data_IF_701024908956
#
_entry.id   IF_701024908956
#
_cell.length_a   1.000
_cell.length_b   1.000
_cell.length_c   1.000
_cell.angle_alpha   90.00
_cell.angle_beta   90.00
_cell.angle_gamma   90.00
#
_symmetry.space_group_name_H-M   'P 1'
#
loop_
_entity.id
_entity.type
_entity.pdbx_description
1 polymer ?
#
# COMPACT_ATOMS: atom_id res chain seq x y z
N UNK A 1 -15.46 -2.84 -75.19
CA UNK A 1 -14.69 -2.61 -74.00
C UNK A 1 -15.25 -2.77 -72.75
N UNK A 2 -14.68 -4.06 -72.37
CA UNK A 2 -15.06 -4.58 -70.81
C UNK A 2 -14.62 -4.08 -69.43
N UNK A 3 -16.03 -3.76 -69.32
CA UNK A 3 -16.37 -3.26 -67.51
C UNK A 3 -15.89 -4.39 -67.03
N UNK A 4 -14.97 -4.38 -65.85
CA UNK A 4 -14.56 -5.05 -64.92
C UNK A 4 -15.49 -4.61 -63.59
N UNK A 5 -16.44 -5.55 -62.94
CA UNK A 5 -17.01 -4.76 -61.86
C UNK A 5 -16.43 -5.18 -60.66
N UNK A 6 -15.55 -4.74 -59.68
CA UNK A 6 -14.77 -5.29 -58.46
C UNK A 6 -15.78 -4.99 -57.28
N UNK A 7 -16.06 -6.32 -56.53
CA UNK A 7 -16.68 -6.59 -55.71
C UNK A 7 -15.59 -6.37 -54.59
N UNK A 8 -16.18 -5.18 -53.79
CA UNK A 8 -15.51 -4.79 -52.66
C UNK A 8 -15.70 -5.77 -51.66
N UNK A 9 -15.49 -6.85 -50.73
CA UNK A 9 -15.68 -7.45 -50.09
C UNK A 9 -15.34 -7.00 -48.19
N UNK A 10 -16.05 -6.51 -47.83
CA UNK A 10 -16.13 -5.49 -46.65
C UNK A 10 -16.04 -6.74 -45.77
N UNK A 11 -15.08 -7.48 -45.35
CA UNK A 11 -14.65 -8.26 -44.26
C UNK A 11 -14.93 -7.41 -42.94
N UNK A 12 -16.40 -7.67 -42.20
CA UNK A 12 -16.04 -7.35 -40.20
C UNK A 12 -15.37 -8.32 -39.84
N UNK A 13 -14.13 -7.59 -39.28
CA UNK A 13 -13.61 -8.40 -38.62
C UNK A 13 -14.08 -7.80 -37.45
N UNK A 14 -15.25 -8.51 -36.66
CA UNK A 14 -15.85 -8.41 -35.38
C UNK A 14 -14.61 -8.98 -34.60
N UNK A 15 -13.90 -8.28 -33.73
CA UNK A 15 -13.21 -8.43 -32.80
C UNK A 15 -13.73 -9.46 -31.65
N UNK A 16 -13.39 -10.70 -31.50
CA UNK A 16 -13.80 -11.40 -30.33
C UNK A 16 -13.20 -10.54 -29.38
N UNK A 17 -14.08 -9.62 -28.13
CA UNK A 17 -13.53 -9.79 -26.73
C UNK A 17 -14.25 -11.08 -25.82
N UNK A 18 -13.18 -11.82 -25.67
CA UNK A 18 -13.47 -12.96 -24.57
C UNK A 18 -14.04 -12.13 -23.39
N UNK A 19 -15.19 -12.20 -23.32
CA UNK A 19 -15.42 -11.61 -21.75
C UNK A 19 -15.62 -13.16 -20.90
N UNK A 20 -15.20 -13.11 -20.11
CA UNK A 20 -14.71 -14.15 -18.99
C UNK A 20 -15.94 -13.94 -17.87
N UNK A 21 -16.55 -14.70 -17.27
CA UNK A 21 -17.66 -14.70 -16.16
C UNK A 21 -17.07 -15.59 -15.09
N UNK A 22 -17.23 -15.01 -13.74
CA UNK A 22 -16.54 -16.11 -12.80
C UNK A 22 -17.94 -16.08 -11.65
N UNK A 23 -18.20 -16.81 -11.48
CA UNK A 23 -19.71 -17.05 -10.49
C UNK A 23 -19.74 -17.43 -8.89
N UNK A 24 -20.15 -16.93 -8.14
CA UNK A 24 -19.70 -17.44 -6.89
C UNK A 24 -21.00 -17.21 -6.09
N UNK A 25 -21.24 -18.36 -5.50
CA UNK A 25 -22.40 -18.59 -4.16
C UNK A 25 -21.99 -18.01 -2.64
N UNK A 26 -23.05 -17.41 -2.03
CA UNK A 26 -22.36 -17.46 -0.41
C UNK A 26 -23.27 -18.71 0.48
N UNK A 27 -22.59 -19.58 0.93
CA UNK A 27 -23.32 -20.73 2.22
C UNK A 27 -23.16 -19.75 2.74
N UNK A 28 -23.94 -19.17 3.56
CA UNK A 28 -24.48 -18.60 4.78
C UNK A 28 -24.43 -19.14 6.22
N UNK A 29 -23.58 -18.78 7.29
CA UNK A 29 -23.62 -19.50 8.40
C UNK A 29 -24.46 -18.38 8.87
N UNK A 30 -25.04 -19.20 10.52
CA UNK A 30 -25.91 -18.21 10.96
C UNK A 30 -25.38 -17.57 12.13
N UNK A 31 -24.22 -18.02 12.62
CA UNK A 31 -23.00 -17.51 13.42
C UNK A 31 -21.55 -17.82 13.17
N UNK A 32 -20.42 -16.79 13.05
CA UNK A 32 -19.13 -17.07 13.30
C UNK A 32 -18.77 -16.10 14.51
N UNK A 33 -18.17 -16.48 15.69
CA UNK A 33 -16.81 -15.56 16.40
C UNK A 33 -15.40 -15.18 15.83
N UNK A 34 -15.79 -13.49 15.42
CA UNK A 34 -14.68 -13.09 14.80
C UNK A 34 -14.02 -12.19 15.90
N UNK A 35 -13.69 -12.63 16.68
CA UNK A 35 -12.83 -12.24 18.34
C UNK A 35 -12.49 -13.40 19.06
N UNK A 36 -11.94 -12.71 20.08
CA UNK A 36 -11.58 -13.71 21.04
C UNK A 36 -12.89 -14.51 21.97
N UNK A 37 -12.41 -15.97 22.15
CA UNK A 37 -13.11 -16.78 23.07
C UNK A 37 -13.99 -15.93 24.54
N UNK A 38 -12.89 -15.32 24.87
CA UNK A 38 -13.36 -14.44 26.12
C UNK A 38 -14.13 -13.21 26.47
N UNK A 39 -14.51 -12.67 25.01
CA UNK A 39 -14.86 -11.91 24.53
C UNK A 39 -15.92 -12.00 23.04
N UNK A 40 -16.60 -12.76 22.70
CA UNK A 40 -16.44 -13.19 21.62
C UNK A 40 -17.93 -12.01 20.68
N UNK A 41 -17.66 -11.93 19.88
CA UNK A 41 -17.85 -11.02 18.88
C UNK A 41 -18.68 -12.06 17.92
N UNK A 42 -20.05 -12.46 17.61
CA UNK A 42 -21.10 -12.93 16.42
C UNK A 42 -21.38 -12.18 15.45
N UNK A 43 -20.94 -12.46 14.39
CA UNK A 43 -21.49 -11.97 13.45
C UNK A 43 -22.20 -13.17 12.42
N UNK A 44 -23.07 -12.80 11.07
CA UNK A 44 -23.22 -13.58 9.82
C UNK A 44 -21.82 -14.25 9.33
N UNK A 45 -21.89 -15.74 9.35
CA UNK A 45 -20.69 -15.67 8.22
C UNK A 45 -21.22 -16.65 7.04
N UNK A 46 -19.84 -17.02 6.58
CA UNK A 46 -19.91 -18.12 5.29
C UNK A 46 -18.66 -18.66 5.22
N UNK A 47 -18.49 -19.79 4.05
CA UNK A 47 -16.84 -19.73 3.58
C UNK A 47 -15.74 -19.29 4.51
N UNK A 48 -14.88 -19.53 4.97
CA UNK A 48 -13.69 -18.96 5.79
C UNK A 48 -12.72 -18.62 4.58
N UNK A 49 -12.61 -19.24 3.80
CA UNK A 49 -11.93 -19.16 2.42
C UNK A 49 -11.88 -17.83 1.90
N UNK A 50 -13.25 -16.99 1.77
CA UNK A 50 -13.58 -16.03 1.25
C UNK A 50 -14.08 -15.00 2.41
N UNK A 51 -14.33 -15.45 3.34
CA UNK A 51 -14.66 -14.09 4.45
C UNK A 51 -13.64 -13.53 5.14
N UNK A 52 -13.68 -12.29 5.31
CA UNK A 52 -13.39 -11.17 6.32
C UNK A 52 -14.29 -10.55 7.25
N UNK A 53 -13.56 -10.22 7.84
CA UNK A 53 -14.37 -8.99 8.93
C UNK A 53 -13.27 -8.14 9.41
N UNK A 54 -13.71 -6.94 9.24
CA UNK A 54 -13.17 -5.79 10.26
C UNK A 54 -14.13 -5.02 10.97
N UNK A 55 -13.44 -4.53 12.33
CA UNK A 55 -14.43 -3.68 13.27
C UNK A 55 -14.95 -2.11 12.05
N UNK A 56 -14.05 -2.00 11.40
CA UNK A 56 -14.30 -0.97 10.41
C UNK A 56 -15.40 -0.79 9.69
N UNK A 57 -15.13 -2.02 8.32
CA UNK A 57 -15.17 -2.58 7.17
C UNK A 57 -16.67 -3.42 7.28
N UNK A 58 -16.74 -3.91 8.60
CA UNK A 58 -17.99 -4.68 8.69
C UNK A 58 -17.23 -6.39 7.53
N UNK A 59 -18.21 -7.35 7.57
CA UNK A 59 -17.95 -8.29 6.85
C UNK A 59 -18.07 -7.83 5.48
N UNK A 60 -16.94 -8.56 4.79
CA UNK A 60 -16.58 -8.69 2.95
C UNK A 60 -16.43 -10.33 2.88
N UNK A 61 -17.10 -10.25 1.70
CA UNK A 61 -16.32 -11.20 0.86
C UNK A 61 -15.58 -10.80 -0.58
N UNK A 62 -14.39 -12.11 -0.26
CA UNK A 62 -13.16 -12.03 -0.92
C UNK A 62 -12.71 -12.91 -1.73
N UNK A 63 -12.49 -13.06 -2.79
CA UNK A 63 -12.25 -14.12 -4.16
C UNK A 63 -11.16 -13.83 -4.68
N UNK A 64 -10.34 -14.67 -4.71
CA UNK A 64 -9.06 -14.46 -5.62
C UNK A 64 -8.42 -15.85 -6.85
N UNK A 65 -8.05 -15.45 -7.65
CA UNK A 65 -7.67 -16.34 -8.53
C UNK A 65 -6.83 -15.92 -9.75
N UNK A 66 -6.11 -17.44 -10.20
CA UNK A 66 -5.01 -16.78 -11.24
C UNK A 66 -5.88 -16.55 -12.64
N UNK A 67 -5.16 -14.99 -12.77
CA UNK A 67 -5.68 -14.71 -13.95
C UNK A 67 -4.40 -13.97 -14.99
N UNK A 68 -3.87 -13.97 -16.01
CA UNK A 68 -2.60 -13.92 -16.28
C UNK A 68 -3.27 -13.27 -17.51
N UNK A 69 -4.54 -13.42 -18.10
CA UNK A 69 -4.69 -12.09 -19.36
C UNK A 69 -4.81 -10.45 -18.64
N UNK A 70 -5.46 -9.81 -19.71
CA UNK A 70 -5.91 -8.66 -18.74
C UNK A 70 -7.12 -9.06 -17.51
N UNK A 71 -7.27 -7.76 -16.99
CA UNK A 71 -8.53 -7.40 -16.04
C UNK A 71 -9.39 -6.04 -15.81
N UNK A 72 -9.93 -6.22 -17.16
CA UNK A 72 -10.42 -4.51 -17.18
C UNK A 72 -11.90 -4.71 -17.00
N UNK A 73 -12.13 -3.45 -16.75
CA UNK A 73 -13.76 -3.47 -16.21
C UNK A 73 -14.52 -4.10 -15.54
N UNK A 74 -13.70 -4.61 -14.48
CA UNK A 74 -14.55 -6.02 -13.82
C UNK A 74 -15.53 -5.01 -13.49
N UNK A 75 -16.63 -5.99 -13.05
CA UNK A 75 -18.42 -5.80 -12.93
C UNK A 75 -18.88 -6.87 -12.09
N UNK A 76 -19.87 -7.04 -11.49
CA UNK A 76 -21.09 -7.64 -10.95
C UNK A 76 -22.24 -7.86 -11.58
N UNK A 77 -22.48 -9.13 -11.99
CA UNK A 77 -23.91 -9.15 -12.35
C UNK A 77 -24.77 -10.36 -11.93
N UNK A 78 -25.86 -10.53 -12.08
CA UNK A 78 -26.56 -12.19 -11.41
C UNK A 78 -26.60 -11.80 -10.37
N UNK A 79 -26.75 -10.63 -9.04
CA UNK A 79 -26.91 -10.78 -7.79
C UNK A 79 -28.20 -11.01 -7.63
N UNK A 80 -28.41 -12.19 -6.87
CA UNK A 80 -29.31 -12.45 -6.11
C UNK A 80 -29.33 -12.54 -4.82
N UNK A 81 -30.57 -11.81 -3.93
CA UNK A 81 -30.12 -11.37 -2.64
C UNK A 81 -31.30 -12.16 -1.85
N UNK A 82 -31.80 -11.91 -0.23
CA UNK A 82 -32.53 -12.22 0.48
C UNK A 82 -32.38 -11.04 1.71
N UNK A 83 -33.76 -11.17 2.04
CA UNK A 83 -34.36 -10.12 3.00
C UNK A 83 -33.33 -10.66 4.46
N UNK A 84 -32.38 -9.95 5.47
CA UNK A 84 -32.16 -10.51 6.44
C UNK A 84 -32.69 -9.65 7.59
N UNK A 85 -33.23 -10.27 8.75
CA UNK A 85 -33.84 -9.24 9.72
C UNK A 85 -32.52 -8.82 10.93
N UNK A 86 -33.15 -7.98 11.52
CA UNK A 86 -31.94 -7.53 12.41
C UNK A 86 -31.57 -8.23 13.71
N UNK A 87 -32.31 -9.53 13.86
CA UNK A 87 -31.58 -10.36 14.64
C UNK A 87 -30.67 -11.55 14.61
N UNK A 88 -30.71 -11.56 12.79
CA UNK A 88 -29.77 -12.58 11.95
C UNK A 88 -28.41 -11.45 12.06
N UNK A 89 -28.32 -10.42 11.96
CA UNK A 89 -27.18 -9.72 12.10
C UNK A 89 -26.38 -9.61 13.33
N UNK A 90 -26.56 -10.32 14.49
CA UNK A 90 -25.93 -10.69 15.49
C UNK A 90 -25.28 -9.28 16.40
N UNK A 91 -24.17 -9.15 16.47
CA UNK A 91 -23.32 -8.04 17.18
C UNK A 91 -22.84 -7.14 15.70
N UNK A 92 -23.27 -7.51 14.19
CA UNK A 92 -22.61 -6.62 12.80
C UNK A 92 -23.54 -4.95 13.19
N UNK A 93 -22.17 -4.04 13.48
CA UNK A 93 -22.75 -3.23 13.77
C UNK A 93 -23.13 -2.29 12.21
N UNK A 94 -24.95 -2.29 12.21
CA UNK A 94 -25.83 -1.94 11.16
C UNK A 94 -25.19 -0.22 10.45
N UNK A 95 -24.60 0.44 11.14
CA UNK A 95 -23.52 1.77 11.08
C UNK A 95 -22.81 1.63 9.78
N UNK A 96 -22.09 0.34 9.71
CA UNK A 96 -20.63 0.14 8.73
C UNK A 96 -21.49 -0.96 7.31
N UNK A 97 -22.83 -1.11 7.32
CA UNK A 97 -23.60 -1.82 6.19
C UNK A 97 -23.84 -0.35 4.85
N UNK A 98 -23.06 -0.77 4.18
CA UNK A 98 -23.07 0.32 2.85
C UNK A 98 -24.90 0.57 2.64
N UNK A 99 -25.02 1.56 1.60
CA UNK A 99 -26.17 1.58 0.92
C UNK A 99 -25.74 1.60 -0.22
N UNK A 100 -26.94 0.53 -0.65
CA UNK A 100 -26.32 -0.40 -1.99
C UNK A 100 -24.95 -1.23 -2.27
N UNK A 101 -25.23 -1.84 -3.14
CA UNK A 101 -23.93 -3.00 -3.66
C UNK A 101 -22.47 -2.06 -3.74
N UNK A 102 -21.35 -2.66 -2.87
CA UNK A 102 -19.70 -2.11 -2.76
C UNK A 102 -19.01 -3.23 -3.73
N UNK A 103 -18.74 -2.61 -4.48
CA UNK A 103 -17.56 -4.01 -5.74
C UNK A 103 -16.00 -2.92 -5.66
N UNK A 104 -15.58 -4.14 -4.74
CA UNK A 104 -13.81 -3.61 -5.36
C UNK A 104 -12.72 -4.61 -5.90
N UNK A 105 -12.25 -4.54 -6.27
CA UNK A 105 -11.29 -5.23 -7.03
C UNK A 105 -10.00 -4.60 -7.21
N UNK A 106 -9.21 -5.88 -7.69
CA UNK A 106 -7.68 -5.72 -7.88
C UNK A 106 -6.98 -6.42 -8.89
N UNK A 107 -5.18 -6.15 -9.00
CA UNK A 107 -4.38 -7.45 -9.12
C UNK A 107 -3.47 -6.93 -8.43
N UNK A 108 -2.82 -8.34 -8.32
CA UNK A 108 -1.72 -8.95 -7.44
C UNK A 108 -0.90 -9.51 -8.08
N UNK A 109 0.37 -9.48 -7.47
CA UNK A 109 1.56 -11.01 -8.13
C UNK A 109 2.24 -11.41 -6.65
N UNK A 110 2.37 -12.78 -6.47
CA UNK A 110 2.81 -13.43 -5.73
C UNK A 110 3.89 -14.69 -6.28
N UNK A 111 4.81 -14.21 -5.84
CA UNK A 111 6.00 -15.78 -5.87
C UNK A 111 6.06 -15.90 -8.34
N UNK A 112 6.05 -14.62 -8.54
CA UNK A 112 5.83 -14.53 -10.48
C UNK A 112 4.26 -15.34 -10.90
N UNK A 113 3.04 -15.31 -10.29
CA UNK A 113 2.01 -16.29 -10.29
C UNK A 113 1.21 -14.23 -10.57
N UNK A 114 0.42 -14.33 -11.02
CA UNK A 114 -0.24 -13.13 -11.18
C UNK A 114 -1.91 -13.13 -10.91
N UNK A 115 -2.73 -13.15 -10.24
CA UNK A 115 -4.13 -12.92 -9.52
C UNK A 115 -4.69 -11.25 -9.59
N UNK A 116 -5.90 -12.02 -10.10
CA UNK A 116 -6.86 -10.58 -9.24
C UNK A 116 -7.94 -10.82 -8.46
N UNK A 117 -8.23 -10.24 -7.60
CA UNK A 117 -9.38 -10.66 -6.70
C UNK A 117 -10.00 -9.75 -7.27
N UNK A 118 -11.42 -9.64 -6.08
CA UNK A 118 -12.56 -9.10 -6.06
C UNK A 118 -13.08 -8.95 -4.68
N UNK A 119 -13.80 -8.14 -3.90
CA UNK A 119 -14.57 -8.40 -2.63
C UNK A 119 -15.78 -7.88 -2.99
N UNK A 120 -16.62 -7.74 -1.96
CA UNK A 120 -18.46 -7.21 -2.01
C UNK A 120 -18.42 -7.14 -0.29
N UNK A 121 -19.15 -5.80 0.09
CA UNK A 121 -20.02 -6.20 1.15
C UNK A 121 -21.73 -7.05 0.82
N UNK A 122 -21.40 -7.85 1.89
CA UNK A 122 -22.23 -9.53 0.99
C UNK A 122 -23.64 -8.73 1.91
N UNK A 123 -24.01 -7.89 2.54
CA UNK A 123 -24.96 -7.44 3.06
C UNK A 123 -24.82 -5.85 2.94
N UNK A 124 -26.20 -5.54 2.65
CA UNK A 124 -26.30 -3.89 1.93
C UNK A 124 -27.88 -3.53 2.30
N UNK A 125 -27.76 -2.24 2.58
CA UNK A 125 -28.95 -1.58 2.23
C UNK A 125 -29.74 -1.05 0.75
N UNK A 126 -30.70 -1.74 1.02
CA UNK A 126 -31.74 -0.99 -0.40
C UNK A 126 -32.91 -0.70 -0.11
N UNK A 127 -33.35 0.43 -0.03
CA UNK A 127 -34.13 1.39 -0.02
C UNK A 127 -34.62 0.86 1.71
N UNK A 128 -33.66 1.41 2.76
CA UNK A 128 -33.35 0.85 4.31
C UNK A 128 -33.69 -0.37 4.36
N UNK A 129 -34.01 -1.17 3.30
CA UNK A 129 -34.49 -3.04 3.91
C UNK A 129 -32.95 -3.13 3.46
N UNK A 130 -32.81 -4.74 5.22
CA UNK A 130 -31.64 -5.03 4.76
C UNK A 130 -31.34 -6.32 3.93
N UNK A 131 -30.47 -6.52 3.32
CA UNK A 131 -30.48 -7.87 2.10
C UNK A 131 -28.95 -8.58 2.34
N UNK A 132 -29.00 -9.92 2.50
CA UNK A 132 -27.90 -10.38 2.17
C UNK A 132 -27.54 -10.87 0.25
N UNK A 133 -26.50 -11.10 0.33
CA UNK A 133 -26.17 -11.41 -1.49
C UNK A 133 -26.33 -13.34 -1.05
N UNK A 134 -26.89 -14.31 -2.31
CA UNK A 134 -26.11 -15.74 -1.59
C UNK A 134 -25.94 -15.14 -3.18
N UNK A 135 -25.97 -15.32 -4.48
CA UNK A 135 -24.72 -15.52 -5.31
C UNK A 135 -25.01 -14.44 -6.09
N UNK A 136 -23.77 -14.32 -7.43
CA UNK A 136 -23.67 -12.91 -8.01
C UNK A 136 -22.61 -13.63 -8.72
N UNK A 137 -22.00 -12.78 -9.78
CA UNK A 137 -21.19 -13.17 -11.70
C UNK A 137 -20.15 -12.00 -11.67
N UNK A 138 -18.77 -11.79 -11.65
CA UNK A 138 -18.06 -11.32 -11.91
C UNK A 138 -17.78 -11.42 -13.60
N UNK A 139 -18.04 -10.01 -14.07
CA UNK A 139 -17.63 -10.39 -15.38
C UNK A 139 -16.49 -9.26 -16.10
N UNK A 140 -15.34 -9.78 -16.84
CA UNK A 140 -14.33 -9.00 -16.95
C UNK A 140 -13.52 -9.24 -18.02
N UNK A 141 -12.50 -8.75 -18.93
CA UNK A 141 -12.04 -8.94 -20.15
C UNK A 141 -10.83 -9.68 -19.47
N UNK A 142 -10.76 -10.92 -20.22
CA UNK A 142 -9.55 -11.82 -19.78
C UNK A 142 -8.39 -11.60 -21.32
N UNK A 143 -7.89 -10.75 -22.71
CA UNK A 143 -7.48 -10.90 -23.06
C UNK A 143 -5.95 -10.64 -22.76
N UNK A 144 -4.91 -11.69 -23.03
CA UNK A 144 -3.64 -11.77 -23.03
C UNK A 144 -3.19 -10.28 -24.05
N UNK A 145 -2.44 -9.83 -23.24
CA UNK A 145 -2.29 -8.64 -24.03
C UNK A 145 -0.74 -8.71 -23.98
N UNK A 146 -0.28 -8.74 -25.05
CA UNK A 146 1.23 -8.39 -25.44
C UNK A 146 2.24 -6.85 -25.32
N UNK A 147 1.27 -6.72 -23.84
CA UNK A 147 1.51 -5.11 -23.88
C UNK A 147 2.88 -4.92 -22.61
N UNK A 148 4.20 -4.91 -23.28
CA UNK A 148 5.44 -4.38 -22.02
C UNK A 148 5.05 -4.04 -21.35
N UNK A 149 5.21 -4.40 -20.03
CA UNK A 149 5.24 -3.82 -18.55
C UNK A 149 6.50 -3.44 -18.31
N UNK A 150 6.39 -1.93 -19.23
CA UNK A 150 7.27 -1.24 -18.03
C UNK A 150 7.48 -1.49 -17.20
N UNK A 151 8.41 -2.07 -16.18
CA UNK A 151 9.06 -2.29 -15.26
C UNK A 151 9.30 -1.03 -14.84
N UNK A 152 8.93 -0.40 -14.03
CA UNK A 152 9.32 1.12 -13.35
C UNK A 152 10.69 0.17 -12.42
N UNK A 153 11.92 -0.53 -12.96
CA UNK A 153 13.41 -0.66 -12.18
C UNK A 153 13.64 0.45 -11.80
N UNK A 154 14.40 0.68 -10.55
CA UNK A 154 14.73 1.41 -9.18
C UNK A 154 16.06 1.79 -10.27
N UNK A 155 15.86 3.29 -10.24
CA UNK A 155 17.42 3.35 -11.08
C UNK A 155 18.46 3.21 -10.11
N UNK A 156 19.12 2.67 -10.46
CA UNK A 156 21.04 1.63 -10.05
C UNK A 156 21.90 3.03 -9.78
N UNK A 157 21.77 3.54 -8.51
CA UNK A 157 22.59 4.78 -8.27
C UNK A 157 23.63 3.91 -7.18
N UNK A 158 25.05 4.23 -7.09
CA UNK A 158 25.81 4.15 -6.15
C UNK A 158 25.56 4.78 -5.30
N UNK A 159 25.44 4.62 -3.71
CA UNK A 159 25.38 4.12 -2.44
C UNK A 159 26.51 6.09 -2.20
N UNK A 160 25.70 6.67 -1.63
CA UNK A 160 26.43 8.00 -1.14
C UNK A 160 27.57 7.48 0.18
N UNK A 161 27.22 6.04 0.38
CA UNK A 161 28.04 5.63 1.80
C UNK A 161 29.14 4.72 0.65
N UNK A 162 29.13 4.76 -0.35
CA UNK A 162 30.29 3.83 -1.03
C UNK A 162 31.75 4.34 -1.25
N UNK A 163 32.30 5.50 -0.73
CA UNK A 163 33.01 6.31 -0.89
C UNK A 163 33.23 7.74 0.36
N UNK A 164 34.34 7.73 1.08
CA UNK A 164 34.64 8.82 2.13
C UNK A 164 35.07 8.10 3.63
N UNK A 165 35.32 9.18 4.58
CA UNK A 165 34.99 8.62 6.01
C UNK A 165 34.01 8.93 6.84
N UNK A 166 33.16 7.50 7.42
CA UNK A 166 31.83 7.88 8.15
C UNK A 166 32.51 7.68 9.16
N UNK A 167 31.71 8.69 10.31
CA UNK A 167 31.34 8.48 11.63
C UNK A 167 30.17 8.25 12.15
N UNK A 168 29.74 7.79 12.92
CA UNK A 168 28.03 7.69 13.18
C UNK A 168 27.78 7.97 14.48
N UNK A 169 26.82 8.64 14.89
CA UNK A 169 26.27 8.90 15.93
C UNK A 169 24.66 8.98 15.61
N UNK A 170 23.93 9.27 16.99
CA UNK A 170 22.41 8.51 17.06
C UNK A 170 22.20 9.73 18.02
N UNK A 171 20.73 10.25 17.73
CA UNK A 171 20.00 10.84 18.61
C UNK A 171 18.70 10.70 18.91
N UNK A 172 17.92 10.83 19.90
CA UNK A 172 17.33 10.21 20.92
C UNK A 172 15.69 10.97 21.08
N UNK A 173 15.94 12.22 20.69
CA UNK A 173 14.68 13.28 20.56
C UNK A 173 14.80 14.23 19.08
N UNK A 174 13.99 14.98 18.72
CA UNK A 174 13.77 15.94 18.01
C UNK A 174 14.39 17.07 18.51
N UNK A 175 14.73 17.49 17.48
CA UNK A 175 15.17 19.50 17.87
C UNK A 175 16.19 19.49 17.12
N UNK A 176 16.71 21.08 17.51
CA UNK A 176 18.12 21.77 16.55
C UNK A 176 19.47 20.53 18.41
N UNK A 177 20.64 20.17 17.43
CA UNK A 177 21.69 19.52 17.97
C UNK A 177 23.17 20.33 17.56
N UNK A 178 23.46 20.39 18.57
CA UNK A 178 25.07 21.07 18.31
C UNK A 178 26.14 20.15 18.31
N UNK A 179 26.76 20.29 17.26
CA UNK A 179 28.13 18.96 17.46
C UNK A 179 29.44 20.06 17.29
N UNK A 180 29.75 19.92 18.79
CA UNK A 180 31.07 20.92 19.18
C UNK A 180 32.43 19.94 18.11
N UNK A 181 33.99 20.60 18.51
CA UNK A 181 35.00 19.98 18.26
C UNK A 181 35.28 18.54 18.62
N UNK A 182 35.25 18.77 20.50
CA UNK A 182 35.22 17.85 21.41
C UNK A 182 34.28 16.51 20.85
N UNK A 183 32.98 16.46 20.41
CA UNK A 183 32.50 15.56 20.22
C UNK A 183 32.56 15.19 18.87
N UNK A 184 33.01 15.68 17.77
CA UNK A 184 33.65 15.23 16.57
C UNK A 184 34.88 14.63 17.15
N UNK A 185 35.97 14.92 17.46
CA UNK A 185 37.02 13.90 18.43
C UNK A 185 36.66 12.86 18.54
N UNK A 186 35.62 12.61 19.37
CA UNK A 186 34.98 11.47 20.37
C UNK A 186 34.15 10.54 19.01
N UNK A 187 34.05 11.05 17.86
CA UNK A 187 33.83 10.10 17.26
C UNK A 187 35.44 9.28 16.29
N UNK A 188 36.47 9.90 16.63
CA UNK A 188 37.20 9.12 16.01
C UNK A 188 38.08 10.24 14.73
N UNK A 189 36.92 11.64 14.57
CA UNK A 189 37.89 12.17 13.62
C UNK A 189 39.15 13.01 13.76
N UNK A 190 39.93 12.99 13.03
CA UNK A 190 41.04 14.00 12.84
C UNK A 190 40.41 15.54 12.83
N UNK A 191 40.18 15.92 13.44
CA UNK A 191 39.37 17.50 13.38
C UNK A 191 40.40 18.55 12.92
N UNK A 192 41.64 18.27 13.23
CA UNK A 192 43.13 19.22 13.32
C UNK A 192 43.34 19.08 11.75
N UNK A 193 42.99 18.36 10.90
CA UNK A 193 43.01 18.24 9.28
C UNK A 193 42.32 18.64 8.58
N UNK A 194 40.74 19.04 9.08
CA UNK A 194 39.72 18.66 8.45
C UNK A 194 39.19 20.32 7.28
N UNK A 195 39.01 20.52 6.65
CA UNK A 195 38.20 21.61 6.09
C UNK A 195 36.84 21.86 6.19
N UNK A 196 36.03 22.82 7.15
CA UNK A 196 34.61 22.73 7.62
C UNK A 196 33.43 22.53 6.62
N UNK A 197 33.98 23.23 4.99
CA UNK A 197 33.21 23.17 4.24
C UNK A 197 32.88 21.58 3.63
N UNK A 198 33.86 20.76 3.74
CA UNK A 198 33.52 19.21 3.84
C UNK A 198 32.78 18.51 4.25
N UNK A 199 32.12 19.10 5.90
CA UNK A 199 31.70 18.62 6.48
C UNK A 199 30.04 18.15 6.29
N UNK A 200 29.51 16.78 6.26
CA UNK A 200 28.44 16.56 5.84
C UNK A 200 27.49 15.56 6.86
N UNK A 201 26.18 15.48 7.06
CA UNK A 201 25.38 14.60 7.90
C UNK A 201 24.58 13.95 6.93
N UNK A 202 24.65 12.56 7.03
CA UNK A 202 23.70 12.02 6.48
C UNK A 202 22.69 11.25 7.32
N UNK A 203 21.85 11.08 7.24
CA UNK A 203 20.22 10.27 7.45
C UNK A 203 18.92 11.04 7.49
N UNK A 204 18.34 9.84 7.37
CA UNK A 204 16.47 10.02 7.23
C UNK A 204 15.48 10.18 8.49
N UNK A 205 16.33 10.56 8.84
CA UNK A 205 15.59 10.80 10.56
C UNK A 205 15.08 9.77 11.36
N UNK A 206 13.97 9.86 11.90
CA UNK A 206 13.50 8.88 12.59
C UNK A 206 11.92 8.72 12.00
N UNK A 207 11.37 9.07 11.60
CA UNK A 207 9.89 8.84 10.68
C UNK A 207 9.80 7.67 10.52
N UNK A 208 8.63 7.15 10.28
CA UNK A 208 8.20 5.59 9.67
C UNK A 208 8.41 5.47 8.36
N UNK A 209 8.86 4.32 8.26
CA UNK A 209 8.78 3.83 6.93
C UNK A 209 7.15 3.75 6.24
N UNK A 210 6.68 4.14 5.36
CA UNK A 210 5.23 3.93 4.41
C UNK A 210 4.86 2.23 4.70
N UNK A 211 3.65 2.14 5.23
CA UNK A 211 3.05 0.98 5.56
C UNK A 211 2.89 0.27 4.13
N UNK A 212 2.90 0.91 3.09
CA UNK A 212 3.16 0.38 1.66
C UNK A 212 4.36 0.02 0.92
N UNK A 213 5.02 -0.75 0.65
CA UNK A 213 6.30 -1.35 0.11
C UNK A 213 6.51 -0.01 -0.96
N UNK A 214 5.31 -0.07 -2.26
CA UNK A 214 5.27 0.83 -3.06
C UNK A 214 5.91 2.72 -3.07
N UNK A 215 5.18 2.81 -1.95
CA UNK A 215 5.37 4.27 -1.48
C UNK A 215 7.09 4.50 -0.97
N UNK A 216 7.42 3.59 -0.12
CA UNK A 216 8.91 4.01 0.05
C UNK A 216 10.04 4.56 -1.14
N UNK A 217 10.21 5.67 -1.29
CA UNK A 217 11.10 6.13 -2.53
C UNK A 217 12.52 6.33 -1.93
N UNK A 218 12.95 6.27 -0.78
CA UNK A 218 14.16 6.37 -0.22
C UNK A 218 15.44 5.35 -0.19
N UNK A 219 16.40 5.31 -0.87
CA UNK A 219 16.88 3.89 -0.59
C UNK A 219 18.21 4.00 -0.07
N UNK A 220 18.49 5.28 0.19
CA UNK A 220 19.81 5.66 0.69
C UNK A 220 20.17 7.12 1.36
N UNK A 221 20.98 6.76 2.65
CA UNK A 221 20.82 8.00 3.50
C UNK A 221 20.87 9.66 2.53
N UNK A 222 19.69 10.51 3.17
CA UNK A 222 19.67 11.43 2.29
C UNK A 222 20.51 12.49 3.36
N UNK A 223 21.46 13.63 2.64
CA UNK A 223 22.05 14.75 2.79
C UNK A 223 21.29 16.17 3.50
N UNK A 224 21.80 15.97 5.36
CA UNK A 224 21.22 17.15 5.99
C UNK A 224 21.38 18.38 6.15
N UNK A 225 20.57 19.35 6.14
CA UNK A 225 21.25 20.47 6.01
C UNK A 225 21.84 20.30 7.24
N UNK A 226 23.02 21.62 7.38
CA UNK A 226 23.86 21.81 8.60
C UNK A 226 24.24 23.70 8.13
N UNK A 227 24.35 23.95 9.23
CA UNK A 227 25.51 25.21 9.55
C UNK A 227 26.42 25.25 10.58
N UNK A 228 27.71 25.69 9.79
CA UNK A 228 28.96 25.46 10.61
C UNK A 228 28.69 27.33 10.90
N UNK A 229 29.06 26.94 12.26
CA UNK A 229 29.84 28.05 12.63
C UNK A 229 31.09 28.43 13.44
N UNK A 230 32.21 29.74 12.74
CA UNK A 230 33.26 29.79 13.53
C UNK A 230 34.56 29.23 11.93
N UNK A 231 34.03 28.04 11.52
CA UNK A 231 34.84 27.59 10.51
C UNK A 231 35.20 28.29 9.01
N UNK A 232 34.96 30.09 9.21
CA UNK A 232 35.16 30.52 8.06
C UNK A 232 36.56 30.93 7.30
N UNK A 233 37.33 30.33 8.40
CA UNK A 233 39.04 30.62 7.68
C UNK A 233 39.75 29.43 7.36
N UNK A 234 38.80 28.18 6.87
CA UNK A 234 39.13 26.98 6.50
C UNK A 234 39.73 25.87 7.99
N UNK A 235 39.71 26.16 9.28
CA UNK A 235 39.65 25.93 10.48
C UNK A 235 38.80 25.83 11.00
N UNK A 236 38.70 24.01 11.99
CA UNK A 236 37.69 23.57 12.62
C UNK A 236 38.53 24.10 14.25
N UNK A 237 38.39 24.89 14.53
CA UNK A 237 38.66 25.53 16.29
C UNK A 237 38.10 24.92 16.88
N UNK A 238 38.60 25.88 18.54
CA UNK A 238 37.71 25.15 19.52
C UNK A 238 36.62 25.96 19.80
N UNK A 239 36.27 27.02 18.66
CA UNK A 239 34.98 27.37 19.27
C UNK A 239 33.98 27.09 18.34
N UNK A 240 34.80 26.43 17.55
CA UNK A 240 33.52 26.14 16.03
C UNK A 240 32.70 24.89 16.27
N UNK A 241 31.54 24.68 16.09
CA UNK A 241 30.03 24.01 15.93
C UNK A 241 29.20 23.41 14.56
N UNK A 242 29.19 22.86 14.32
CA UNK A 242 27.73 22.55 13.57
C UNK A 242 26.31 22.46 14.05
N UNK A 243 25.66 23.09 13.30
CA UNK A 243 23.99 23.36 14.02
C UNK A 243 23.22 22.29 12.93
N UNK A 244 22.16 21.26 12.99
CA UNK A 244 21.42 20.76 11.94
C UNK A 244 20.06 20.33 13.18
N UNK A 245 19.40 19.79 12.63
CA UNK A 245 17.82 19.48 12.76
C UNK A 245 17.60 17.91 12.53
N UNK A 246 17.57 17.20 13.60
CA UNK A 246 17.59 16.01 13.83
C UNK A 246 16.14 15.15 14.34
N UNK A 247 15.76 14.43 13.41
CA UNK A 247 14.24 14.01 13.88
C UNK A 247 14.45 12.33 14.74
N UNK A 248 13.90 12.32 15.28
CA UNK A 248 13.67 10.92 16.35
C UNK A 248 13.30 10.42 15.96
N UNK A 249 12.41 9.38 16.70
CA UNK A 249 11.83 8.29 16.54
C UNK A 249 10.62 7.92 17.14
N UNK A 250 10.11 9.31 18.04
CA UNK A 250 8.98 9.66 18.67
C UNK A 250 8.45 10.74 18.06
N UNK A 251 6.75 10.42 17.61
CA UNK A 251 5.79 10.99 16.65
C UNK A 251 4.71 10.25 16.46
N UNK A 252 3.51 10.49 16.69
CA UNK A 252 2.60 10.26 16.11
C UNK A 252 2.57 9.96 14.26
N UNK A 253 2.30 8.67 14.04
CA UNK A 253 1.99 7.84 12.69
C UNK A 253 0.36 7.90 12.27
N UNK A 254 0.21 8.25 11.80
CA UNK A 254 -1.59 8.50 11.08
C UNK A 254 -1.72 7.14 10.72
N UNK A 255 -0.67 6.65 9.58
CA UNK A 255 -0.69 5.44 9.05
C UNK A 255 -0.91 4.03 9.67
N UNK A 256 -0.09 3.98 10.87
CA UNK A 256 0.41 2.53 11.65
C UNK A 256 -0.50 3.19 12.91
N UNK A 257 -0.70 4.11 13.36
CA UNK A 257 -1.95 4.85 14.44
C UNK A 257 -0.82 4.37 15.76
N UNK A 258 0.48 4.89 15.85
CA UNK A 258 1.56 4.54 16.95
C UNK A 258 2.00 5.93 17.05
N UNK A 259 2.71 6.17 18.64
CA UNK A 259 3.71 7.16 18.98
C UNK A 259 5.54 6.56 18.71
N UNK A 260 5.43 5.18 18.59
CA UNK A 260 6.76 4.64 17.97
C UNK A 260 6.73 4.43 16.28
N UNK A 261 7.74 5.17 16.46
CA UNK A 261 7.93 5.02 14.64
C UNK A 261 9.25 3.72 14.42
N UNK A 262 8.70 2.85 14.17
CA UNK A 262 9.69 1.30 13.20
C UNK A 262 10.05 2.01 11.97
N UNK A 263 11.30 1.52 12.23
CA UNK A 263 12.42 2.16 11.01
C UNK A 263 13.40 0.76 10.95
#
# INVERSE_FOLDING_TARGET
>A
MKKKLLLLLLVFATGFVDAQTKRFTIAWEDRVNVSTDDTPIFVPGFEMANFSYDAVQGIRFFAQWEETGSFRNPSITGITSESISANQLQDLNVAHIPEGLDFTHGRSKARGVSYVWVGIAPIYKENGVLKRVTSFSVNYSAQRSSQSQQVNTLNVTNSVLASGDFFKFYIDKTGVFKLDRRFLESLGMNVGAIDPSTLKIYGNGGEMLPLLNMDNTVFDPQENSIKVVGGEDGSFDNGDYILFYGVGTRGFNEESLTHVNAY
#
